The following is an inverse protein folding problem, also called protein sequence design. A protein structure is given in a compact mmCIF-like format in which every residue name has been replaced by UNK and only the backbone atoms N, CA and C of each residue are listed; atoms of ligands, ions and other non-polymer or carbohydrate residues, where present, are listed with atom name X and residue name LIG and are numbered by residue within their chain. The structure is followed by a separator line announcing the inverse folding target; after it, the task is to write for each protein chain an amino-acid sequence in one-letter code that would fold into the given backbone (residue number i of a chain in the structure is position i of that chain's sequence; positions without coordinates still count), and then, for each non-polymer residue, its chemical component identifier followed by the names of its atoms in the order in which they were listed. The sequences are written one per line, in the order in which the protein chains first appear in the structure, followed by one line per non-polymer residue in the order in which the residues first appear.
data_IF_536016864096
#
_entry.id   IF_536016864096
#
_cell.length_a   1.000
_cell.length_b   1.000
_cell.length_c   1.000
_cell.angle_alpha   90.00
_cell.angle_beta   90.00
_cell.angle_gamma   90.00
#
_symmetry.space_group_name_H-M   'P 1'
#
loop_
_entity.id
_entity.type
_entity.pdbx_description
1 polymer ?
#
# COMPACT_ATOMS: atom_id res chain seq x y z
N UNK A 1 29.69 -78.45 -2.62
CA UNK A 1 30.25 -77.43 -2.70
C UNK A 1 28.94 -76.34 -3.40
N UNK A 2 28.77 -75.60 -2.78
CA UNK A 2 27.88 -74.05 -3.14
C UNK A 2 28.75 -73.32 -2.57
N UNK A 3 28.93 -72.09 -3.23
CA UNK A 3 29.72 -70.91 -2.85
C UNK A 3 28.48 -69.92 -2.77
N UNK A 4 28.51 -69.17 -1.16
CA UNK A 4 27.87 -68.30 -1.00
C UNK A 4 27.99 -66.99 -1.91
N UNK A 5 26.59 -66.39 -2.19
CA UNK A 5 26.60 -65.20 -2.92
C UNK A 5 26.64 -64.12 -1.78
N UNK A 6 27.68 -63.01 -2.22
CA UNK A 6 28.21 -61.92 -1.25
C UNK A 6 27.06 -60.83 -1.38
N UNK A 7 26.93 -60.54 -0.18
CA UNK A 7 25.59 -59.00 0.13
C UNK A 7 26.38 -57.76 -0.12
N UNK A 8 27.32 -57.80 -0.72
CA UNK A 8 28.31 -56.64 -0.65
C UNK A 8 28.06 -55.47 -1.50
N UNK A 9 27.23 -56.15 -3.04
CA UNK A 9 26.60 -55.26 -4.02
C UNK A 9 25.47 -54.63 -3.82
N UNK A 10 24.84 -54.94 -3.19
CA UNK A 10 23.67 -54.00 -3.35
C UNK A 10 23.22 -52.94 -2.25
N UNK A 11 24.55 -52.28 -1.33
CA UNK A 11 24.41 -51.22 -0.77
C UNK A 11 24.78 -49.89 -1.51
N UNK A 12 25.92 -50.39 -2.58
CA UNK A 12 26.70 -49.06 -3.23
C UNK A 12 25.36 -48.54 -4.27
N UNK A 13 24.45 -49.32 -4.88
CA UNK A 13 23.44 -48.91 -5.89
C UNK A 13 22.32 -48.16 -5.58
N UNK A 14 22.53 -48.40 -3.90
CA UNK A 14 21.44 -47.42 -2.96
C UNK A 14 21.95 -45.81 -2.54
N UNK A 15 23.09 -45.94 -2.72
CA UNK A 15 23.56 -44.38 -2.92
C UNK A 15 23.75 -43.41 -3.80
N UNK A 16 23.73 -43.91 -5.25
CA UNK A 16 23.65 -43.63 -6.48
C UNK A 16 22.74 -42.56 -6.86
N UNK A 17 21.20 -42.96 -6.34
CA UNK A 17 19.91 -42.63 -6.33
C UNK A 17 19.35 -41.75 -5.85
N UNK A 18 19.82 -41.44 -4.82
CA UNK A 18 20.20 -40.30 -3.68
C UNK A 18 20.26 -38.98 -3.79
N UNK A 19 20.81 -38.28 -5.02
CA UNK A 19 21.27 -37.17 -5.33
C UNK A 19 20.97 -36.67 -6.98
N UNK A 20 19.70 -36.64 -6.84
CA UNK A 20 19.25 -35.36 -7.90
C UNK A 20 17.39 -35.17 -7.39
N UNK A 21 17.38 -34.83 -6.23
CA UNK A 21 16.01 -33.29 -5.63
C UNK A 21 16.88 -32.28 -6.67
N UNK A 22 17.40 -32.01 -7.72
CA UNK A 22 17.60 -30.89 -7.95
C UNK A 22 15.67 -30.80 -8.51
N UNK A 23 15.26 -29.61 -7.49
CA UNK A 23 13.90 -28.59 -7.85
C UNK A 23 14.44 -28.51 -9.98
N UNK A 24 13.44 -28.86 -10.23
CA UNK A 24 13.45 -28.89 -11.65
C UNK A 24 13.03 -27.03 -12.18
N UNK A 25 13.91 -26.62 -12.39
CA UNK A 25 13.75 -25.17 -12.29
C UNK A 25 12.54 -24.67 -13.52
N UNK A 26 11.53 -24.52 -13.04
CA UNK A 26 10.41 -24.18 -13.52
C UNK A 26 11.28 -23.00 -15.05
N UNK A 27 10.84 -23.75 -16.09
CA UNK A 27 11.39 -23.36 -17.33
C UNK A 27 9.82 -22.60 -18.16
N UNK A 28 10.30 -21.54 -18.68
CA UNK A 28 9.36 -21.59 -20.03
C UNK A 28 9.37 -22.07 -20.99
N UNK A 29 8.06 -22.95 -21.08
CA UNK A 29 7.85 -24.35 -22.33
C UNK A 29 6.42 -23.63 -22.85
N UNK A 30 7.03 -24.13 -24.13
CA UNK A 30 6.13 -23.55 -25.29
C UNK A 30 4.81 -23.97 -25.82
N UNK A 31 4.68 -25.19 -25.23
CA UNK A 31 3.16 -25.90 -25.11
C UNK A 31 2.08 -25.24 -23.81
N UNK A 32 2.72 -24.58 -23.18
CA UNK A 32 2.34 -24.29 -21.63
C UNK A 32 2.01 -22.77 -22.11
N UNK A 33 2.75 -21.79 -22.97
CA UNK A 33 2.69 -20.63 -23.07
C UNK A 33 1.18 -20.86 -24.46
N UNK A 34 1.64 -21.53 -25.36
CA UNK A 34 0.66 -21.81 -26.23
C UNK A 34 -1.04 -21.54 -25.46
N UNK A 35 -1.35 -22.89 -24.37
CA UNK A 35 -2.55 -23.45 -23.61
C UNK A 35 -2.61 -22.01 -22.88
N UNK A 36 -1.36 -21.28 -22.17
CA UNK A 36 -1.76 -19.94 -21.21
C UNK A 36 -2.13 -19.09 -22.28
N UNK A 37 -1.48 -18.22 -23.02
CA UNK A 37 -1.56 -17.16 -23.81
C UNK A 37 -3.03 -16.53 -23.34
N UNK A 38 -3.78 -16.95 -23.27
CA UNK A 38 -5.07 -16.17 -23.47
C UNK A 38 -5.15 -15.36 -21.55
N UNK A 39 -4.51 -15.93 -20.84
CA UNK A 39 -4.63 -15.51 -19.61
C UNK A 39 -3.61 -14.11 -19.35
N UNK A 40 -2.36 -14.39 -20.42
CA UNK A 40 -1.35 -13.29 -20.27
C UNK A 40 -2.10 -11.98 -20.86
N UNK A 41 -3.17 -12.05 -22.07
CA UNK A 41 -3.32 -11.42 -22.89
C UNK A 41 -4.65 -10.46 -22.51
N UNK A 42 -5.70 -11.41 -21.18
CA UNK A 42 -6.65 -10.79 -20.52
C UNK A 42 -6.37 -9.68 -19.28
N UNK A 43 -5.14 -10.34 -19.12
CA UNK A 43 -4.10 -9.57 -17.81
C UNK A 43 -3.72 -8.57 -18.68
N UNK A 44 -3.02 -8.68 -19.28
CA UNK A 44 -2.23 -7.18 -20.35
C UNK A 44 -3.70 -6.03 -20.83
N UNK A 45 -5.03 -7.25 -21.10
CA UNK A 45 -6.33 -6.37 -21.29
C UNK A 45 -7.12 -5.82 -20.26
N UNK A 46 -6.57 -6.27 -19.37
CA UNK A 46 -7.66 -5.82 -18.17
C UNK A 46 -6.58 -4.89 -17.10
N UNK A 47 -5.70 -4.71 -17.11
CA UNK A 47 -4.35 -3.91 -16.27
C UNK A 47 -4.77 -2.75 -16.44
N UNK A 48 -5.93 -2.18 -15.02
CA UNK A 48 -5.90 -1.41 -14.29
C UNK A 48 -7.56 -0.81 -14.83
N UNK A 49 -8.27 -2.43 -15.18
CA UNK A 49 -9.46 -2.14 -14.98
C UNK A 49 -10.50 -2.62 -14.45
N UNK A 50 -10.91 -2.11 -13.12
CA UNK A 50 -12.01 -3.09 -12.01
C UNK A 50 -12.58 -4.21 -12.18
N UNK A 51 -13.31 -4.33 -13.37
CA UNK A 51 -14.35 -5.61 -13.27
C UNK A 51 -13.07 -7.07 -13.93
N UNK A 52 -12.18 -6.61 -14.71
CA UNK A 52 -11.04 -7.91 -15.13
C UNK A 52 -10.18 -8.19 -14.02
N UNK A 53 -9.58 -7.42 -13.36
CA UNK A 53 -8.76 -7.57 -12.23
C UNK A 53 -10.06 -7.92 -10.75
N UNK A 54 -11.28 -7.72 -10.77
CA UNK A 54 -12.10 -8.61 -10.15
C UNK A 54 -12.28 -10.29 -10.27
N UNK A 55 -12.48 -10.46 -11.25
CA UNK A 55 -12.37 -11.82 -11.97
C UNK A 55 -11.31 -12.47 -12.11
N UNK A 56 -10.28 -11.63 -11.57
CA UNK A 56 -8.83 -12.48 -11.43
C UNK A 56 -7.98 -11.37 -10.43
N UNK A 57 -8.98 -12.01 -9.45
CA UNK A 57 -8.51 -11.11 -8.24
C UNK A 57 -7.10 -10.98 -7.19
N UNK A 58 -6.62 -12.34 -7.78
CA UNK A 58 -5.05 -12.08 -7.23
C UNK A 58 -3.91 -11.39 -8.15
N UNK A 59 -4.40 -11.57 -9.29
CA UNK A 59 -3.76 -10.55 -10.17
C UNK A 59 -2.38 -11.70 -10.54
N UNK A 60 -1.30 -11.93 -11.18
CA UNK A 60 -0.42 -12.23 -11.58
C UNK A 60 0.78 -11.21 -12.50
N UNK A 61 0.77 -10.38 -12.74
CA UNK A 61 1.54 -9.19 -13.28
C UNK A 61 1.81 -8.09 -12.73
N UNK A 62 2.81 -7.63 -12.63
CA UNK A 62 2.94 -5.65 -12.74
C UNK A 62 3.97 -5.10 -13.82
N UNK A 63 3.10 -4.26 -13.90
CA UNK A 63 2.73 -3.39 -14.94
C UNK A 63 3.54 -1.99 -14.32
N UNK A 64 4.92 -1.62 -15.36
CA UNK A 64 5.34 -0.08 -15.12
C UNK A 64 4.15 0.53 -16.24
N UNK A 65 4.28 1.84 -15.70
CA UNK A 65 2.87 2.29 -16.02
C UNK A 65 3.33 4.15 -15.63
N UNK A 66 2.83 5.11 -16.66
CA UNK A 66 3.32 6.34 -16.61
C UNK A 66 1.91 7.14 -15.97
N UNK A 67 1.50 8.13 -14.94
CA UNK A 67 0.46 9.15 -14.77
C UNK A 67 0.96 9.94 -15.48
N UNK A 68 0.16 10.92 -16.25
CA UNK A 68 0.56 12.21 -16.79
C UNK A 68 0.90 13.46 -16.00
N UNK A 69 1.44 14.16 -16.49
CA UNK A 69 1.17 15.69 -15.45
C UNK A 69 -0.10 15.97 -15.53
N UNK A 70 -0.95 16.86 -14.58
CA UNK A 70 -2.39 17.39 -14.93
C UNK A 70 -3.19 16.10 -14.15
N UNK A 71 -3.06 15.24 -13.91
CA UNK A 71 -3.66 13.86 -13.29
C UNK A 71 -4.57 14.56 -11.92
N UNK A 72 -5.58 14.64 -11.89
CA UNK A 72 -5.97 14.85 -10.71
C UNK A 72 -6.27 13.13 -10.01
N UNK A 73 -6.47 13.71 -8.43
CA UNK A 73 -6.49 12.71 -7.28
C UNK A 73 -7.37 12.93 -6.67
N UNK A 74 -7.68 11.99 -5.54
CA UNK A 74 -8.44 12.37 -4.46
C UNK A 74 -8.22 11.65 -3.11
N UNK A 75 -8.45 12.05 -1.87
CA UNK A 75 -8.54 11.50 -0.71
C UNK A 75 -9.33 12.04 0.48
N UNK A 76 -10.12 11.48 1.25
CA UNK A 76 -11.09 11.06 2.30
C UNK A 76 -10.36 11.31 3.62
N UNK A 77 -10.21 12.06 4.52
CA UNK A 77 -9.58 11.87 5.68
C UNK A 77 -10.80 12.64 6.85
N UNK A 78 -10.81 11.91 7.92
CA UNK A 78 -10.54 12.80 8.92
C UNK A 78 -10.00 13.98 9.55
N UNK A 79 -8.71 13.99 8.94
CA UNK A 79 -7.70 15.28 9.18
C UNK A 79 -7.79 16.22 7.76
N UNK A 80 -7.98 17.46 8.19
CA UNK A 80 -7.41 18.71 7.37
C UNK A 80 -6.08 19.01 6.92
N UNK A 81 -5.20 17.98 7.27
CA UNK A 81 -3.87 18.33 7.01
C UNK A 81 -3.36 17.45 6.03
N UNK A 82 -2.35 17.90 5.31
CA UNK A 82 -1.48 16.50 4.50
C UNK A 82 -0.73 15.65 4.73
N UNK A 83 -1.46 14.31 4.11
CA UNK A 83 -0.89 13.68 5.33
C UNK A 83 0.60 13.37 4.54
N UNK A 84 1.48 13.07 5.83
CA UNK A 84 2.80 13.33 5.72
C UNK A 84 3.98 12.14 5.41
N UNK A 85 3.42 10.92 4.95
CA UNK A 85 3.84 9.37 5.25
C UNK A 85 3.36 8.97 3.48
N UNK A 86 3.59 7.52 3.26
CA UNK A 86 2.75 6.62 2.09
C UNK A 86 0.81 7.08 2.59
N UNK A 87 0.15 7.43 1.64
CA UNK A 87 -1.24 7.67 1.60
C UNK A 87 -1.46 7.25 0.42
N UNK A 88 -2.84 6.86 0.51
CA UNK A 88 -3.59 6.69 -0.61
C UNK A 88 -4.87 7.81 -1.17
N UNK A 89 -4.28 7.88 -2.35
CA UNK A 89 -5.14 8.65 -3.05
C UNK A 89 -5.89 7.97 -4.55
N UNK A 90 -7.14 8.33 -4.47
CA UNK A 90 -7.92 7.59 -5.28
C UNK A 90 -8.10 8.34 -6.81
N UNK A 91 -8.52 7.80 -8.01
CA UNK A 91 -8.33 8.40 -9.38
C UNK A 91 -10.05 9.06 -9.23
N UNK A 92 -10.99 8.44 -8.79
CA UNK A 92 -12.38 8.75 -8.81
C UNK A 92 -12.86 9.75 -7.42
N UNK A 93 -13.81 10.42 -7.39
CA UNK A 93 -14.46 11.26 -6.43
C UNK A 93 -14.86 10.26 -5.39
N UNK A 94 -15.91 9.13 -5.89
CA UNK A 94 -16.74 8.29 -5.38
C UNK A 94 -15.61 7.67 -4.58
N UNK A 95 -14.67 6.68 -5.12
CA UNK A 95 -13.66 6.10 -3.93
C UNK A 95 -13.55 6.95 -2.46
N UNK A 96 -13.25 7.92 -3.01
CA UNK A 96 -12.56 9.27 -1.79
C UNK A 96 -13.47 9.55 -1.07
N UNK A 97 -15.05 10.09 -1.49
CA UNK A 97 -15.93 10.32 -0.84
C UNK A 97 -16.62 9.64 0.34
N UNK A 98 -16.52 8.41 0.55
CA UNK A 98 -16.37 7.49 1.63
C UNK A 98 -15.62 7.84 2.82
N UNK A 99 -14.71 7.87 1.85
CA UNK A 99 -13.42 8.45 3.79
C UNK A 99 -13.87 9.74 4.47
N UNK A 100 -14.44 10.67 3.61
CA UNK A 100 -14.52 12.46 4.15
C UNK A 100 -16.04 12.64 4.37
N UNK A 101 -16.93 11.37 4.98
CA UNK A 101 -17.74 12.01 5.32
C UNK A 101 -18.20 11.86 6.91
N UNK A 102 -19.08 12.96 6.90
CA UNK A 102 -19.33 13.46 8.63
C UNK A 102 -20.35 12.88 9.14
N UNK A 103 -20.16 12.32 10.50
CA UNK A 103 -20.63 11.89 11.20
C UNK A 103 -21.01 12.16 12.55
N UNK A 104 -22.36 11.98 13.32
CA UNK A 104 -22.31 12.16 14.70
C UNK A 104 -22.39 11.02 15.03
N UNK A 105 -21.37 10.59 16.15
CA UNK A 105 -20.72 10.48 17.05
C UNK A 105 -21.53 10.27 18.71
N UNK A 106 -22.07 9.20 19.17
CA UNK A 106 -22.37 9.68 20.93
C UNK A 106 -21.55 8.62 21.47
N UNK A 107 -20.64 9.35 22.64
CA UNK A 107 -20.06 8.66 23.58
C UNK A 107 -20.86 7.09 23.94
N UNK A 108 -20.47 5.95 24.25
CA UNK A 108 -20.69 4.84 24.36
C UNK A 108 -21.77 3.78 23.36
N UNK A 109 -21.97 4.57 22.40
CA UNK A 109 -21.87 3.35 20.81
C UNK A 109 -20.48 2.50 20.08
N UNK A 110 -21.01 1.62 19.55
CA UNK A 110 -20.20 0.96 19.14
C UNK A 110 -19.18 1.98 18.01
N UNK A 111 -17.62 2.11 18.55
CA UNK A 111 -17.00 3.31 17.76
C UNK A 111 -16.54 2.61 15.89
N UNK A 112 -17.04 3.95 15.27
CA UNK A 112 -16.85 3.40 13.53
C UNK A 112 -15.79 3.33 13.74
N UNK A 113 -15.12 1.98 12.93
CA UNK A 113 -14.01 1.81 12.71
C UNK A 113 -12.89 2.96 11.98
N UNK A 114 -12.35 3.56 12.54
CA UNK A 114 -10.98 4.67 12.13
C UNK A 114 -10.45 3.49 10.48
N UNK A 115 -10.13 3.81 9.58
CA UNK A 115 -8.58 3.56 9.44
C UNK A 115 -7.43 3.66 9.87
N UNK A 116 -6.91 2.28 9.99
CA UNK A 116 -5.66 2.60 11.31
C UNK A 116 -4.59 3.55 11.03
N UNK A 117 -4.49 3.97 12.57
CA UNK A 117 -3.20 5.30 12.59
C UNK A 117 -2.00 4.61 12.52
N UNK A 118 -0.66 5.11 12.11
CA UNK A 118 0.50 4.34 12.47
C UNK A 118 1.08 4.02 13.88
N UNK A 119 1.59 3.20 14.05
CA UNK A 119 2.40 3.35 15.85
C UNK A 119 3.45 3.90 15.61
N UNK A 120 3.67 4.84 17.02
CA UNK A 120 4.70 4.78 17.65
C UNK A 120 5.63 6.02 17.31
N UNK A 121 5.99 6.63 18.19
CA UNK A 121 6.89 7.56 18.85
C UNK A 121 8.40 7.36 18.76
N UNK A 122 9.25 7.87 18.16
CA UNK A 122 10.74 8.67 18.18
C UNK A 122 10.50 9.67 18.26
N UNK A 123 11.73 10.89 19.11
CA UNK A 123 11.82 12.19 18.89
C UNK A 123 12.61 12.36 18.25
N UNK A 124 12.59 13.13 16.76
CA UNK A 124 13.71 13.73 16.00
C UNK A 124 14.89 14.68 16.89
N UNK A 125 16.26 14.63 16.92
CA UNK A 125 16.57 15.56 17.86
C UNK A 125 16.63 17.22 16.70
N UNK A 126 16.42 18.38 17.55
CA UNK A 126 16.67 19.60 16.50
C UNK A 126 17.88 19.79 15.74
N UNK A 127 17.43 20.29 14.37
CA UNK A 127 18.58 20.90 13.71
C UNK A 127 17.77 21.89 12.47
N UNK A 128 18.47 23.01 12.61
CA UNK A 128 18.51 24.28 12.39
C UNK A 128 18.73 24.80 10.88
N UNK A 129 17.13 26.03 10.34
CA UNK A 129 17.89 26.64 9.61
C UNK A 129 17.23 26.24 7.95
N UNK A 130 16.27 27.03 7.50
CA UNK A 130 16.11 28.37 6.49
C UNK A 130 15.83 27.99 5.39
N UNK A 131 15.08 28.12 4.34
CA UNK A 131 14.78 29.98 4.19
C UNK A 131 13.20 29.18 3.26
N UNK A 132 11.84 29.62 3.41
CA UNK A 132 10.63 29.53 2.69
C UNK A 132 9.53 30.48 2.97
N UNK A 133 9.38 31.43 3.26
CA UNK A 133 9.08 31.89 4.63
C UNK A 133 7.25 32.51 5.16
N UNK A 134 6.44 32.37 4.22
CA UNK A 134 5.07 32.30 4.62
C UNK A 134 4.13 31.35 4.43
N UNK A 135 4.21 30.10 3.25
CA UNK A 135 3.35 29.33 3.31
C UNK A 135 3.83 27.97 4.36
N UNK A 136 5.54 27.68 4.41
CA UNK A 136 6.11 26.83 5.15
C UNK A 136 5.78 27.02 6.45
N UNK A 137 5.54 28.68 6.95
CA UNK A 137 5.76 29.12 8.24
C UNK A 137 4.13 28.80 8.85
N UNK A 138 2.75 29.06 7.68
CA UNK A 138 1.67 28.14 7.56
C UNK A 138 1.56 26.86 8.36
N UNK A 139 1.85 26.09 7.05
CA UNK A 139 2.35 24.33 7.57
C UNK A 139 3.13 24.07 8.57
N UNK A 140 4.02 25.24 8.93
CA UNK A 140 4.84 24.61 10.37
C UNK A 140 3.82 25.04 11.80
N UNK A 141 2.91 26.29 11.04
CA UNK A 141 2.40 26.49 12.79
C UNK A 141 1.05 25.45 13.03
N UNK A 142 0.63 24.90 11.53
CA UNK A 142 -0.29 23.80 11.75
C UNK A 142 0.15 22.38 12.14
N UNK A 143 1.48 22.32 11.82
CA UNK A 143 2.24 21.18 12.38
C UNK A 143 3.07 21.49 13.95
N UNK A 144 3.21 22.95 14.38
CA UNK A 144 3.45 22.95 15.40
C UNK A 144 2.50 22.75 16.34
N UNK A 145 0.95 23.35 16.01
CA UNK A 145 -0.25 22.87 16.57
C UNK A 145 -0.29 21.28 16.96
N UNK A 146 -0.11 20.74 15.59
CA UNK A 146 0.12 19.14 15.45
C UNK A 146 1.16 18.57 16.71
N UNK A 147 2.15 18.70 16.70
CA UNK A 147 3.29 18.63 17.76
C UNK A 147 3.16 18.84 19.51
N UNK A 148 2.35 19.68 19.52
CA UNK A 148 2.42 19.77 20.32
C UNK A 148 1.00 18.99 21.25
N UNK A 149 0.23 18.27 20.32
CA UNK A 149 -0.63 17.69 20.29
C UNK A 149 -0.62 15.99 19.75
N UNK A 150 0.87 15.61 20.06
CA UNK A 150 1.29 14.23 20.11
C UNK A 150 0.57 13.17 20.92
N UNK A 151 -0.43 12.80 20.41
CA UNK A 151 -1.28 11.92 21.04
C UNK A 151 -2.84 11.37 21.54
N UNK A 152 -3.39 12.95 21.12
CA UNK A 152 -4.51 12.84 21.49
C UNK A 152 -5.79 13.79 20.61
N UNK A 153 -5.32 13.99 19.39
CA UNK A 153 -6.46 14.70 18.06
C UNK A 153 -6.98 13.70 16.80
N UNK A 154 -6.81 12.63 17.17
CA UNK A 154 -8.10 11.70 16.80
C UNK A 154 -9.09 12.46 17.28
N UNK A 155 -10.78 12.55 16.93
CA UNK A 155 -11.25 13.45 17.43
C UNK A 155 -12.16 12.14 18.00
N UNK A 156 -12.05 11.18 17.58
CA UNK A 156 -12.74 9.87 18.90
C UNK A 156 -11.63 9.81 20.12
N UNK A 157 -10.49 10.23 20.26
CA UNK A 157 -9.29 9.77 21.66
C UNK A 157 -10.12 11.05 22.52
N UNK A 158 -10.53 12.38 21.93
CA UNK A 158 -11.13 12.84 21.68
C UNK A 158 -12.62 13.04 23.01
N UNK A 159 -13.26 11.55 22.57
CA UNK A 159 -14.30 11.34 23.15
C UNK A 159 -14.48 10.75 24.54
N UNK A 160 -12.77 10.24 24.77
CA UNK A 160 -12.57 9.52 25.98
C UNK A 160 -12.40 9.91 27.12
N UNK A 161 -12.66 11.07 27.40
CA UNK A 161 -13.40 11.78 28.51
C UNK A 161 -14.96 11.20 29.12
N UNK A 162 -15.36 10.54 29.85
CA UNK A 162 -16.43 9.76 30.27
C UNK A 162 -17.45 11.02 30.84
N UNK A 163 -16.88 12.83 31.03
CA UNK A 163 -17.05 13.76 31.74
C UNK A 163 -17.85 15.04 30.66
N UNK A 164 -18.82 14.52 29.79
CA UNK A 164 -19.64 15.13 29.16
C UNK A 164 -20.69 14.78 28.72
N UNK A 165 -21.82 15.77 28.67
CA UNK A 165 -22.86 15.54 28.48
C UNK A 165 -23.54 14.65 27.45
N UNK A 166 -24.75 13.51 27.23
CA UNK A 166 -25.09 12.82 26.20
C UNK A 166 -25.66 13.58 25.04
N UNK A 167 -25.02 14.50 24.05
CA UNK A 167 -24.75 15.12 22.75
C UNK A 167 -23.64 14.55 22.40
N UNK A 168 -24.54 14.49 20.88
CA UNK A 168 -23.99 13.72 19.72
C UNK A 168 -22.75 14.82 18.99
N UNK A 169 -21.78 14.16 19.52
CA UNK A 169 -20.51 14.76 18.54
C UNK A 169 -20.29 14.56 17.21
N UNK A 170 -20.18 15.96 16.74
CA UNK A 170 -20.09 15.64 15.29
C UNK A 170 -18.77 15.82 14.77
N UNK A 171 -18.43 14.73 14.12
CA UNK A 171 -16.73 14.27 13.01
C UNK A 171 -16.71 14.23 12.14
N UNK A 172 -15.75 15.88 11.66
CA UNK A 172 -16.02 16.17 10.29
C UNK A 172 -15.03 15.69 9.71
N UNK A 173 -15.59 14.87 8.21
CA UNK A 173 -14.65 14.48 7.06
C UNK A 173 -14.15 15.75 6.38
N UNK A 174 -12.83 15.27 5.80
CA UNK A 174 -12.52 16.28 5.28
C UNK A 174 -11.95 15.47 3.46
N UNK A 175 -12.62 16.37 2.46
CA UNK A 175 -12.66 15.53 1.33
C UNK A 175 -10.95 16.79 0.56
N UNK A 176 -10.25 16.08 0.14
CA UNK A 176 -8.87 16.83 -0.52
C UNK A 176 -8.34 16.47 -1.72
N UNK A 177 -7.64 17.29 -2.13
CA UNK A 177 -7.65 17.32 -4.21
C UNK A 177 -6.22 17.13 -4.33
N UNK A 178 -5.78 16.23 -5.26
CA UNK A 178 -4.44 16.98 -5.28
C UNK A 178 -3.76 16.81 -7.05
N UNK A 179 -3.20 17.58 -7.80
CA UNK A 179 -2.81 17.19 -9.01
C UNK A 179 -1.40 16.81 -9.73
N UNK A 180 -1.23 16.14 -10.20
CA UNK A 180 0.33 15.59 -10.97
C UNK A 180 1.11 17.18 -11.17
N UNK A 181 2.17 17.53 -10.84
CA UNK A 181 3.08 18.85 -11.59
C UNK A 181 4.10 18.20 -12.33
N UNK A 182 3.84 16.39 -12.50
CA UNK A 182 4.73 16.19 -13.81
C UNK A 182 4.28 14.83 -14.06
N UNK A 183 4.61 14.16 -14.60
CA UNK A 183 4.76 12.85 -15.32
C UNK A 183 5.09 11.60 -13.88
N UNK A 184 4.29 11.03 -13.14
CA UNK A 184 4.45 10.12 -12.11
C UNK A 184 4.80 8.37 -12.83
N UNK A 185 6.18 7.62 -12.87
CA UNK A 185 6.12 6.47 -12.98
C UNK A 185 5.53 5.75 -12.02
N UNK A 186 4.78 4.67 -12.00
CA UNK A 186 4.04 3.85 -11.15
C UNK A 186 4.35 2.24 -11.36
N UNK A 187 4.09 1.78 -10.57
CA UNK A 187 4.31 0.09 -10.59
C UNK A 187 2.85 -0.25 -10.49
N UNK A 188 1.84 -0.43 -11.67
CA UNK A 188 0.43 -1.32 -10.89
C UNK A 188 0.88 -2.69 -10.59
N UNK A 189 0.10 -2.88 -9.62
CA UNK A 189 0.13 -4.29 -9.02
C UNK A 189 -1.38 -4.89 -9.83
N UNK A 190 -1.59 -6.09 -10.45
CA UNK A 190 -2.18 -6.52 -11.19
C UNK A 190 -3.47 -7.41 -10.19
N UNK A 191 -4.60 -7.84 -10.52
CA UNK A 191 -5.49 -8.21 -9.76
C UNK A 191 -6.25 -6.90 -9.24
N UNK A 192 -7.02 -7.81 -7.91
CA UNK A 192 -7.68 -6.79 -6.23
C UNK A 192 -6.51 -6.54 -5.39
N UNK A 193 -5.30 -5.91 -5.83
CA UNK A 193 -4.02 -5.58 -4.79
C UNK A 193 -4.39 -4.83 -3.61
N UNK A 194 -5.86 -3.98 -3.46
CA UNK A 194 -5.98 -3.52 -2.22
C UNK A 194 -6.70 -4.17 -1.62
N UNK A 195 -7.66 -5.32 -1.84
CA UNK A 195 -9.01 -6.15 -1.43
C UNK A 195 -7.92 -6.73 -0.16
N UNK A 196 -8.69 -6.79 1.23
CA UNK A 196 -8.09 -7.27 2.27
C UNK A 196 -8.92 -8.43 2.25
N UNK A 197 -8.74 -9.34 1.71
CA UNK A 197 -9.65 -10.39 2.24
C UNK A 197 -8.29 -12.08 1.67
N UNK A 198 -8.74 -13.19 2.13
CA UNK A 198 -8.47 -14.32 2.36
C UNK A 198 -8.30 -15.47 0.83
N UNK A 199 -9.01 -14.24 0.04
CA UNK A 199 -8.72 -15.18 -1.26
C UNK A 199 -7.44 -14.84 -2.13
N UNK A 200 -6.19 -14.66 -1.89
CA UNK A 200 -5.21 -14.57 -2.31
C UNK A 200 -4.94 -12.75 -2.71
N UNK A 201 -5.55 -11.99 -3.11
CA UNK A 201 -5.79 -11.24 -3.34
C UNK A 201 -4.75 -9.82 -2.84
N UNK A 202 -3.69 -10.31 -1.91
CA UNK A 202 -2.36 -9.52 -1.23
C UNK A 202 -1.36 -10.50 -1.63
N UNK A 203 -1.31 -11.93 -2.22
CA UNK A 203 -0.07 -12.84 -2.40
C UNK A 203 1.07 -11.77 -3.47
N UNK A 204 1.00 -10.99 -4.62
CA UNK A 204 1.86 -10.81 -5.27
C UNK A 204 2.47 -9.70 -4.32
N UNK A 205 1.63 -8.95 -3.43
CA UNK A 205 2.62 -8.04 -2.67
C UNK A 205 3.09 -8.49 -1.16
N UNK A 206 2.93 -9.82 -0.84
CA UNK A 206 2.92 -10.30 0.50
C UNK A 206 4.01 -11.38 0.02
N UNK A 207 3.62 -12.18 -0.48
CA UNK A 207 4.56 -13.57 -1.48
C UNK A 207 5.89 -12.56 -2.34
N UNK A 208 5.76 -12.07 -3.27
CA UNK A 208 6.27 -11.72 -3.97
C UNK A 208 7.34 -10.79 -3.42
N UNK A 209 6.52 -9.21 -3.81
CA UNK A 209 7.47 -8.24 -3.48
C UNK A 209 8.03 -8.18 -2.49
N UNK A 210 7.45 -8.94 -1.24
CA UNK A 210 7.97 -8.33 0.69
C UNK A 210 8.50 -9.70 0.48
N UNK A 211 9.08 -10.58 0.03
CA UNK A 211 9.58 -12.13 0.50
C UNK A 211 9.08 -12.61 1.36
N UNK A 212 7.97 -13.33 1.05
CA UNK A 212 7.06 -14.13 1.94
C UNK A 212 6.33 -13.60 3.17
N UNK A 213 6.23 -12.16 3.44
CA UNK A 213 5.83 -11.51 4.83
C UNK A 213 4.79 -11.47 5.00
N UNK A 214 4.31 -12.66 5.31
CA UNK A 214 2.79 -12.84 5.55
C UNK A 214 2.09 -12.21 7.11
N UNK A 215 3.22 -12.35 7.79
CA UNK A 215 2.71 -12.56 9.17
C UNK A 215 1.91 -11.67 9.60
N UNK A 216 1.81 -10.33 9.50
CA UNK A 216 0.98 -9.34 9.88
C UNK A 216 -0.47 -9.38 9.64
N UNK A 217 -0.84 -10.27 8.29
CA UNK A 217 -2.28 -10.48 8.01
C UNK A 217 -3.11 -9.37 7.41
N UNK A 218 -4.00 -9.30 6.54
CA UNK A 218 -4.50 -8.91 5.66
C UNK A 218 -4.92 -7.15 5.86
N UNK A 219 -4.42 -7.22 7.35
CA UNK A 219 -5.44 -5.49 7.70
C UNK A 219 -3.84 -4.90 8.09
N UNK A 220 -2.67 -5.52 7.69
CA UNK A 220 -1.60 -4.64 7.46
C UNK A 220 -0.86 -4.11 6.76
N UNK A 221 -2.07 -2.74 6.25
CA UNK A 221 -1.56 -1.89 5.07
C UNK A 221 -0.46 -0.75 5.37
N UNK A 222 -0.37 -0.51 6.15
CA UNK A 222 0.55 0.31 6.63
C UNK A 222 2.63 -0.21 6.55
N UNK A 223 2.18 -1.11 7.38
CA UNK A 223 3.55 -1.74 6.83
C UNK A 223 3.86 -2.15 5.34
N UNK A 224 2.70 -2.62 4.45
CA UNK A 224 2.38 -2.98 3.14
C UNK A 224 3.01 -1.82 2.54
N UNK A 225 2.48 -0.60 2.82
CA UNK A 225 2.46 0.45 2.05
C UNK A 225 4.08 1.01 2.14
N UNK A 226 4.32 0.84 3.73
CA UNK A 226 5.64 1.61 3.59
C UNK A 226 6.91 0.58 2.91
N UNK A 227 6.66 -0.65 2.78
CA UNK A 227 7.57 -1.47 2.20
C UNK A 227 7.85 -1.80 1.37
N UNK A 228 6.55 -1.09 -0.14
CA UNK A 228 6.28 -1.73 -1.04
C UNK A 228 6.92 0.20 -1.68
N UNK A 229 6.35 1.11 -1.09
CA UNK A 229 7.01 2.52 -1.10
C UNK A 229 8.82 2.57 -1.16
N UNK A 230 9.21 1.42 -0.34
CA UNK A 230 10.69 1.65 -0.57
C UNK A 230 11.39 0.83 -1.73
N UNK A 231 10.85 -0.40 -1.88
CA UNK A 231 10.60 -0.94 -3.04
C UNK A 231 10.68 -0.05 -4.36
N UNK A 232 9.62 0.48 -4.40
CA UNK A 232 9.28 1.54 -5.68
C UNK A 232 10.75 2.38 -5.64
N UNK A 233 10.75 2.92 -4.88
CA UNK A 233 11.74 3.67 -4.87
C UNK A 233 13.11 3.49 -5.22
N UNK A 234 13.62 2.21 -4.46
CA UNK A 234 14.91 1.91 -5.16
C UNK A 234 14.81 0.94 -6.52
N UNK A 235 13.52 1.23 -7.03
CA UNK A 235 13.21 1.03 -8.35
C UNK A 235 12.99 2.18 -9.03
N UNK A 236 12.85 3.13 -8.95
CA UNK A 236 13.11 4.70 -9.75
C UNK A 236 11.45 4.79 -9.77
N UNK A 237 10.60 4.17 -9.26
CA UNK A 237 8.87 4.37 -9.21
C UNK A 237 8.58 5.62 -8.15
N UNK A 238 7.32 6.24 -8.31
CA UNK A 238 7.11 7.35 -7.97
C UNK A 238 5.64 6.51 -7.01
N UNK A 239 5.73 5.05 -6.85
CA UNK A 239 4.51 4.74 -6.10
C UNK A 239 4.11 3.69 -6.95
N UNK A 240 3.01 3.47 -6.48
CA UNK A 240 2.15 1.37 -7.11
C UNK A 240 0.81 1.99 -6.71
N UNK A 241 0.23 1.37 -7.79
CA UNK A 241 -1.45 1.78 -8.19
C UNK A 241 -1.78 0.53 -7.86
N UNK A 242 -2.94 0.08 -7.22
CA UNK A 242 -3.75 -1.04 -6.22
C UNK A 242 -4.99 -1.02 -7.13
N UNK A 243 -5.90 -1.91 -6.93
CA UNK A 243 -7.23 -1.95 -7.00
C UNK A 243 -8.23 -3.11 -6.09
N UNK A 244 -9.47 -1.78 -5.64
CA UNK A 244 -10.42 -2.58 -4.58
C UNK A 244 -11.56 -2.64 -5.02
N UNK A 245 -12.49 -1.25 -4.16
CA UNK A 245 -13.90 -0.59 -4.48
C UNK A 245 -13.44 0.53 -5.58
N UNK A 246 -12.06 0.93 -6.21
CA UNK A 246 -11.65 1.68 -6.97
C UNK A 246 -10.18 1.54 -7.22
N UNK A 247 -9.64 2.45 -8.14
CA UNK A 247 -8.28 2.38 -8.22
C UNK A 247 -7.35 3.68 -7.65
N UNK A 248 -6.38 2.69 -6.60
CA UNK A 248 -5.64 3.95 -5.53
C UNK A 248 -4.32 3.69 -6.19
N UNK A 249 -3.66 4.96 -6.07
CA UNK A 249 -2.38 5.36 -5.70
C UNK A 249 -1.57 5.40 -4.61
N UNK A 250 -0.50 4.36 -3.96
CA UNK A 250 0.26 4.57 -2.96
C UNK A 250 1.01 5.65 -3.76
N UNK A 251 1.21 6.33 -2.66
CA UNK A 251 2.34 7.36 -2.69
C UNK A 251 3.04 8.21 -1.55
N UNK A 252 3.92 9.22 -1.62
CA UNK A 252 4.11 10.04 -0.54
C UNK A 252 3.29 11.38 -1.16
N UNK A 253 2.89 12.40 -0.03
CA UNK A 253 2.31 13.23 0.02
C UNK A 253 3.35 14.17 0.79
N UNK A 254 3.89 15.29 0.01
CA UNK A 254 5.04 15.98 1.13
C UNK A 254 6.41 16.05 1.42
N UNK A 255 7.04 16.36 2.04
CA UNK A 255 8.24 16.98 2.06
C UNK A 255 9.40 16.18 2.95
N UNK A 256 8.59 15.11 4.01
CA UNK A 256 9.36 14.01 4.71
C UNK A 256 10.13 12.94 4.18
N UNK A 257 11.05 12.81 4.44
CA UNK A 257 12.11 11.62 3.85
C UNK A 257 11.48 10.06 4.65
N UNK A 258 10.84 9.47 4.13
CA UNK A 258 10.58 8.07 4.70
C UNK A 258 11.17 7.50 3.00
N UNK A 259 11.12 7.57 2.25
CA UNK A 259 11.79 7.05 1.11
C UNK A 259 12.47 8.46 0.77
N UNK A 260 14.43 7.93 0.60
CA UNK A 260 15.11 8.65 0.51
C UNK A 260 15.81 8.89 -0.90
N UNK A 261 15.61 10.75 -1.54
CA UNK A 261 15.81 10.93 -2.51
C UNK A 261 15.60 11.10 -3.66
N UNK A 262 14.55 11.95 -4.20
CA UNK A 262 14.16 12.29 -5.19
C UNK A 262 13.13 12.74 -5.82
N UNK A 263 11.97 13.03 -4.66
CA UNK A 263 10.71 13.28 -4.84
C UNK A 263 10.22 14.87 -4.59
N UNK A 264 10.06 16.02 -5.67
CA UNK A 264 9.71 16.95 -5.25
C UNK A 264 7.96 16.54 -5.47
N UNK A 265 7.22 17.27 -4.31
CA UNK A 265 6.07 17.17 -3.90
C UNK A 265 5.06 17.29 -4.85
N UNK A 266 4.11 16.46 -5.37
CA UNK A 266 3.00 17.01 -5.91
C UNK A 266 2.56 18.85 -5.47
N UNK A 267 2.32 19.67 -6.67
CA UNK A 267 2.06 20.49 -6.04
C UNK A 267 0.36 21.35 -6.24
N UNK A 268 0.06 21.76 -5.40
CA UNK A 268 -0.91 21.94 -4.75
C UNK A 268 -1.62 23.20 -5.56
N UNK A 269 -2.87 23.25 -5.62
CA UNK A 269 -3.84 24.18 -5.97
C UNK A 269 -5.36 23.77 -5.39
N UNK A 270 -5.48 24.49 -4.08
CA UNK A 270 -6.68 24.39 -3.12
C UNK A 270 -7.69 25.19 -3.66
N UNK A 271 -8.48 24.26 -3.88
CA UNK A 271 -9.68 24.96 -4.16
C UNK A 271 -11.07 25.51 -3.45
#
# INVERSE_FOLDING_TARGET
MVPKASLGVLGVLALALGVANGHERIQPGHEYAKERAHMVFNAIHSAGREWGSALYHNGFGFFPATVPEGTMFYHGSRQNVTPTGPEWLAFDIEHAENFARSFKYRPGGRRPVAPIPPPGKKKPDEDKGQTGEEEDRQELRRRSEYIKTGNGNDPLDKVADPKGDDDPVVMRGYFHTYQTNRDLKVLLIDGMSAGKTDMGTLDSQDLVLRENNTDRGSMDEWHRARDLCKLASEWGFDGFVRIEIGIEIINRLGNVPICESGWRAIRWRRS
#
